data_IF_020031520821
#
_entry.id   IF_020031520821
#
_cell.length_a   1.000
_cell.length_b   1.000
_cell.length_c   1.000
_cell.angle_alpha   90.00
_cell.angle_beta   90.00
_cell.angle_gamma   90.00
#
_symmetry.space_group_name_H-M   'P 1'
#
loop_
_entity.id
_entity.type
_entity.pdbx_description
1 polymer ?
#
# COMPACT_ATOMS: atom_id res chain seq x y z
N UNK A 1 8.11 16.18 -8.82
CA UNK A 1 7.23 16.15 -9.92
C UNK A 1 5.81 16.16 -9.29
N UNK A 2 4.86 16.44 -10.16
CA UNK A 2 3.05 15.70 -9.56
C UNK A 2 2.49 14.90 -10.35
N UNK A 3 1.81 13.84 -10.07
CA UNK A 3 0.67 12.47 -10.45
C UNK A 3 -0.35 13.33 -10.10
N UNK A 4 -1.17 13.30 -11.51
CA UNK A 4 -2.70 13.59 -11.58
C UNK A 4 -3.49 12.35 -12.16
N UNK A 5 -4.14 12.02 -11.28
CA UNK A 5 -5.25 10.79 -11.93
C UNK A 5 -6.58 10.78 -10.53
N UNK A 6 -6.18 11.16 -9.57
CA UNK A 6 -7.49 11.00 -8.75
C UNK A 6 -8.01 11.92 -7.92
N UNK A 7 -9.46 12.32 -8.32
CA UNK A 7 -10.29 13.18 -7.70
C UNK A 7 -10.46 14.04 -5.82
N UNK A 8 -10.66 12.05 -5.50
CA UNK A 8 -10.30 12.12 -3.92
C UNK A 8 -9.10 11.30 -3.08
N UNK A 9 -9.36 11.60 -1.69
CA UNK A 9 -7.98 11.23 -0.78
C UNK A 9 -7.65 10.24 -1.88
N UNK A 10 -6.10 10.00 -1.42
CA UNK A 10 -4.84 9.40 -1.77
C UNK A 10 -4.98 8.41 -0.30
N UNK A 11 -4.84 7.37 -0.16
CA UNK A 11 -4.95 6.54 0.99
C UNK A 11 -3.82 6.15 1.25
N UNK A 12 -3.33 4.80 0.16
CA UNK A 12 -2.45 4.31 -0.11
C UNK A 12 -1.77 4.34 -0.93
N UNK A 13 -0.11 4.53 -0.80
CA UNK A 13 0.63 4.27 -2.22
C UNK A 13 2.15 3.19 -1.92
N UNK A 14 1.80 2.41 -2.35
CA UNK A 14 2.77 1.02 -2.46
C UNK A 14 3.86 1.35 -3.99
N UNK A 15 4.80 0.36 -3.79
CA UNK A 15 5.91 0.45 -5.00
C UNK A 15 6.13 -0.86 -5.07
N UNK A 16 5.82 -1.25 -6.38
CA UNK A 16 6.37 -2.64 -6.48
C UNK A 16 7.80 -2.94 -6.31
N UNK A 17 8.44 -4.74 -6.03
CA UNK A 17 9.17 -4.90 -5.28
C UNK A 17 10.21 -4.63 -6.54
N UNK A 18 10.29 -4.64 -7.93
CA UNK A 18 11.05 -4.35 -8.83
C UNK A 18 10.48 -3.11 -9.37
N UNK A 19 11.73 -2.30 -9.47
CA UNK A 19 11.56 -0.72 -9.39
C UNK A 19 10.49 -0.39 -11.11
N UNK A 20 9.27 -0.82 -10.93
CA UNK A 20 8.73 -0.94 -12.73
C UNK A 20 7.49 0.06 -12.08
N UNK A 21 6.93 -0.24 -11.14
CA UNK A 21 5.34 0.50 -10.97
C UNK A 21 5.67 1.28 -9.55
N UNK A 22 4.22 1.86 -9.66
CA UNK A 22 3.84 2.91 -8.54
C UNK A 22 2.17 2.57 -8.34
N UNK A 23 1.95 1.84 -7.42
CA UNK A 23 0.48 2.23 -7.35
C UNK A 23 -0.05 2.90 -6.22
N UNK A 24 -1.48 3.10 -6.37
CA UNK A 24 -1.82 4.46 -5.41
C UNK A 24 -3.66 3.95 -5.36
N UNK A 25 -3.71 4.01 -4.09
CA UNK A 25 -5.19 3.80 -3.78
C UNK A 25 -6.25 4.99 -3.68
N UNK A 26 -7.38 5.17 -3.77
CA UNK A 26 -7.87 6.46 -3.48
C UNK A 26 -9.74 6.23 -3.22
N UNK A 27 -9.75 7.17 -2.52
CA UNK A 27 -11.20 7.63 -2.04
C UNK A 27 -12.23 7.53 -3.11
N UNK A 28 -11.51 7.50 -4.57
CA UNK A 28 -12.38 8.26 -5.58
C UNK A 28 -12.98 6.50 -6.01
N UNK A 29 -12.53 5.47 -5.10
CA UNK A 29 -13.06 4.06 -6.04
C UNK A 29 -11.89 3.17 -6.20
N UNK A 30 -11.08 4.28 -7.19
CA UNK A 30 -9.88 3.89 -7.89
C UNK A 30 -8.95 3.25 -7.08
N UNK A 31 -8.10 3.00 -8.45
CA UNK A 31 -6.39 2.42 -8.08
C UNK A 31 -5.94 3.04 -9.39
N UNK A 32 -4.97 4.07 -9.31
CA UNK A 32 -4.21 4.16 -10.45
C UNK A 32 -2.61 3.47 -10.02
N UNK A 33 -2.52 3.29 -11.47
CA UNK A 33 -0.54 2.27 -11.59
C UNK A 33 0.43 3.61 -12.77
N UNK A 34 1.17 3.78 -12.16
CA UNK A 34 2.15 4.46 -12.72
C UNK A 34 3.37 4.08 -12.85
N UNK A 35 3.89 4.04 -13.55
CA UNK A 35 5.59 3.64 -14.24
C UNK A 35 6.39 4.30 -13.76
N UNK A 36 7.48 4.02 -12.83
CA UNK A 36 8.47 4.50 -12.06
C UNK A 36 9.33 5.08 -13.40
N UNK A 37 9.81 4.84 -14.55
CA UNK A 37 10.71 5.40 -15.48
C UNK A 37 10.49 6.40 -16.25
N UNK A 38 8.79 6.81 -16.31
CA UNK A 38 8.12 7.57 -16.96
C UNK A 38 7.57 8.95 -15.94
N UNK A 39 7.47 8.15 -15.30
CA UNK A 39 5.98 8.84 -14.34
C UNK A 39 4.73 9.18 -14.68
N UNK A 40 4.49 8.29 -15.67
CA UNK A 40 3.38 8.15 -16.90
C UNK A 40 2.42 7.71 -16.12
N UNK A 41 0.74 7.91 -15.69
CA UNK A 41 -0.06 6.95 -15.70
C UNK A 41 -0.31 5.95 -16.49
N UNK A 42 -0.33 4.74 -16.21
CA UNK A 42 0.17 3.49 -17.34
C UNK A 42 -1.78 3.29 -17.24
N UNK A 43 -2.44 3.11 -15.78
CA UNK A 43 -3.57 2.32 -16.18
C UNK A 43 -4.64 3.09 -14.58
N UNK A 44 -5.92 3.09 -14.63
CA UNK A 44 -6.40 3.63 -13.95
C UNK A 44 -7.23 2.28 -13.78
N UNK A 45 -7.49 1.47 -12.55
CA UNK A 45 -8.37 0.56 -12.00
C UNK A 45 -9.66 0.99 -11.40
N UNK A 46 -10.91 0.41 -11.99
CA UNK A 46 -11.90 0.88 -11.64
C UNK A 46 -12.96 -0.14 -11.37
N UNK A 47 -13.43 -0.60 -10.21
CA UNK A 47 -14.40 -1.77 -9.88
C UNK A 47 -14.76 -2.35 -8.15
N UNK A 48 -14.21 -1.22 -7.89
CA UNK A 48 -14.42 -1.11 -6.39
C UNK A 48 -16.02 -0.28 -6.23
N UNK A 49 -16.59 -0.28 -5.51
CA UNK A 49 -18.11 -0.06 -5.66
C UNK A 49 -17.93 1.34 -4.13
N UNK A 50 -16.82 1.70 -3.26
CA UNK A 50 -16.88 2.53 -1.78
C UNK A 50 -15.01 2.59 -2.11
N UNK A 51 -14.32 3.94 -1.52
CA UNK A 51 -13.40 3.52 -1.27
C UNK A 51 -12.15 2.75 -1.28
N UNK A 52 -11.31 2.89 -1.63
CA UNK A 52 -10.11 1.90 -1.81
C UNK A 52 -9.40 2.30 -0.93
N UNK A 53 -8.95 1.84 0.09
CA UNK A 53 -8.20 1.74 2.09
C UNK A 53 -6.65 1.61 1.57
N UNK A 54 -6.65 -0.02 1.08
CA UNK A 54 -5.16 -0.53 1.04
C UNK A 54 -5.00 -1.22 -0.47
N UNK A 55 -3.64 -1.22 -0.31
CA UNK A 55 -3.00 -1.98 -1.54
C UNK A 55 -1.58 -2.55 -1.56
N UNK A 56 -1.74 -3.87 -2.06
CA UNK A 56 -0.67 -4.79 -2.17
C UNK A 56 0.11 -4.91 -3.81
N UNK A 57 1.55 -4.98 -3.80
CA UNK A 57 1.58 -6.37 -4.80
C UNK A 57 2.29 -7.43 -4.13
N UNK A 58 1.98 -8.64 -5.27
CA UNK A 58 2.31 -9.35 -5.29
C UNK A 58 3.76 -10.14 -5.02
N UNK A 59 4.39 -10.63 -4.31
CA UNK A 59 6.22 -10.52 -4.63
C UNK A 59 6.66 -11.10 -5.71
N UNK A 60 6.15 -11.66 -6.50
CA UNK A 60 6.46 -12.00 -7.94
C UNK A 60 6.35 -10.67 -9.21
N UNK A 61 5.17 -9.51 -8.71
CA UNK A 61 4.83 -8.47 -9.22
C UNK A 61 4.10 -8.88 -10.67
N UNK A 62 3.43 -9.96 -10.60
CA UNK A 62 2.34 -10.09 -11.45
C UNK A 62 0.72 -9.71 -11.08
N UNK A 63 0.82 -9.63 -10.18
CA UNK A 63 -0.45 -9.12 -9.73
C UNK A 63 -0.54 -8.47 -8.49
N UNK A 64 -1.68 -7.75 -8.19
CA UNK A 64 -1.95 -6.65 -7.05
C UNK A 64 -3.32 -6.84 -6.14
N UNK A 65 -3.27 -6.94 -4.89
CA UNK A 65 -4.93 -7.07 -4.09
C UNK A 65 -4.69 -6.02 -3.69
N UNK A 66 -6.14 -5.06 -3.84
CA UNK A 66 -6.67 -3.85 -3.09
C UNK A 66 -7.99 -4.37 -2.40
N UNK A 67 -7.77 -3.85 -1.28
CA UNK A 67 -9.27 -3.97 -0.29
C UNK A 67 -10.04 -2.76 -0.14
N UNK A 68 -11.32 -2.51 0.13
CA UNK A 68 -12.28 -1.45 -0.08
C UNK A 68 -13.13 -1.60 1.37
N UNK A 69 -13.74 -0.40 1.65
CA UNK A 69 -15.11 -0.51 2.44
C UNK A 69 -16.03 -1.35 1.78
N UNK A 70 -16.19 -0.99 0.50
CA UNK A 70 -17.22 -2.16 0.33
C UNK A 70 -17.46 -3.52 0.51
N UNK A 71 -16.50 -3.64 1.46
CA UNK A 71 -16.03 -5.28 2.00
C UNK A 71 -15.58 -6.09 1.29
N UNK A 72 -15.14 -5.88 0.01
CA UNK A 72 -14.40 -6.58 -0.49
C UNK A 72 -12.75 -6.17 -1.17
N UNK A 73 -11.69 -7.69 -1.46
CA UNK A 73 -10.87 -8.15 -2.01
C UNK A 73 -10.94 -8.23 -3.64
N UNK A 74 -10.35 -7.32 -3.99
CA UNK A 74 -10.25 -7.26 -5.45
C UNK A 74 -8.78 -7.92 -5.90
N UNK A 75 -8.43 -8.85 -6.33
CA UNK A 75 -6.82 -9.44 -7.68
C UNK A 75 -7.15 -9.04 -8.66
N UNK A 76 -6.22 -7.83 -9.31
CA UNK A 76 -5.73 -7.43 -10.39
C UNK A 76 -4.63 -8.27 -11.10
N UNK A 77 -4.76 -8.26 -12.39
CA UNK A 77 -3.01 -8.87 -13.51
C UNK A 77 -2.68 -6.85 -13.68
N UNK A 78 -1.47 -7.18 -13.21
CA UNK A 78 -0.83 -6.25 -13.44
C UNK A 78 -0.14 -5.30 -15.25
N UNK A 79 -0.25 -6.64 -15.56
CA UNK A 79 0.34 -6.40 -17.16
C UNK A 79 -1.00 -6.13 -17.84
N UNK A 80 -2.36 -6.86 -17.76
CA UNK A 80 -3.07 -5.75 -18.64
C UNK A 80 -4.01 -4.90 -17.99
N UNK A 81 -4.26 -4.93 -16.60
CA UNK A 81 -5.12 -4.15 -15.45
C UNK A 81 -6.71 -4.65 -15.46
N UNK A 82 -6.98 -6.34 -15.66
CA UNK A 82 -7.91 -6.84 -15.48
C UNK A 82 -7.67 -7.43 -14.28
N UNK A 83 -9.43 -6.93 -13.74
CA UNK A 83 -9.66 -7.51 -12.48
C UNK A 83 -9.81 -9.15 -12.76
N UNK A 84 -8.91 -9.55 -11.79
CA UNK A 84 -9.04 -11.32 -11.65
C UNK A 84 -9.82 -11.76 -11.27
N UNK A 85 -10.11 -11.46 -9.96
CA UNK A 85 -11.24 -11.70 -9.00
C UNK A 85 -11.82 -10.84 -8.21
N UNK A 86 -13.45 -10.52 -7.63
CA UNK A 86 -13.48 -10.14 -6.28
C UNK A 86 -13.79 -10.89 -5.25
N UNK A 87 -13.77 -11.01 -4.06
CA UNK A 87 -13.95 -11.59 -3.00
C UNK A 87 -14.46 -10.59 -2.11
N UNK A 88 -16.18 -11.36 -1.76
CA UNK A 88 -16.44 -10.66 -0.64
C UNK A 88 -16.14 -10.80 0.67
N UNK A 89 -15.74 -10.04 1.59
CA UNK A 89 -15.30 -10.09 2.70
C UNK A 89 -16.05 -10.67 4.25
N UNK A 90 -17.01 -9.50 3.77
CA UNK A 90 -18.00 -10.29 4.69
C UNK A 90 -18.30 -9.04 6.17
N UNK A 91 -16.90 -9.42 6.66
CA UNK A 91 -16.64 -8.85 8.16
C UNK A 91 -16.40 -6.88 7.97
N UNK A 92 -16.33 -6.35 8.93
CA UNK A 92 -15.85 -5.27 8.76
C UNK A 92 -15.15 -4.34 7.55
N UNK A 93 -14.98 -3.19 7.73
CA UNK A 93 -14.11 -2.83 6.66
C UNK A 93 -12.58 -3.13 6.35
N UNK A 94 -12.06 -3.08 5.58
CA UNK A 94 -10.52 -3.53 4.99
C UNK A 94 -9.84 -2.53 5.56
N UNK A 95 -8.56 -3.07 6.58
CA UNK A 95 -7.70 -1.97 6.58
C UNK A 95 -6.35 -2.09 6.23
N UNK A 96 -5.59 -3.49 6.05
CA UNK A 96 -4.52 -3.38 5.57
C UNK A 96 -4.51 -5.19 4.65
N UNK A 97 -3.84 -5.27 3.77
CA UNK A 97 -3.72 -6.99 3.24
C UNK A 97 -2.67 -6.67 3.31
N UNK A 98 -2.00 -7.85 3.16
CA UNK A 98 -0.80 -8.45 2.90
C UNK A 98 -0.29 -9.97 2.45
N UNK A 99 0.99 -9.93 1.10
CA UNK A 99 0.99 -11.24 0.47
C UNK A 99 1.81 -12.30 1.19
N UNK A 100 1.14 -13.75 1.54
CA UNK A 100 2.27 -14.63 1.58
C UNK A 100 3.52 -15.05 1.25
N UNK A 101 4.63 -15.24 1.71
CA UNK A 101 5.69 -15.71 0.94
C UNK A 101 5.23 -16.72 -0.38
N UNK A 102 4.34 -17.57 -0.19
CA UNK A 102 3.71 -18.81 -1.13
C UNK A 102 3.15 -17.94 -2.34
N UNK A 103 3.17 -16.52 -2.34
CA UNK A 103 2.34 -15.57 -3.26
C UNK A 103 0.71 -16.13 -3.34
N UNK A 104 0.07 -16.87 -3.18
CA UNK A 104 -1.64 -18.16 -3.07
C UNK A 104 -2.14 -17.06 -2.29
N UNK A 105 -1.33 -16.21 -1.14
CA UNK A 105 -2.66 -15.74 -0.08
C UNK A 105 -2.80 -14.85 0.10
N UNK A 106 -3.52 -14.15 0.00
CA UNK A 106 -3.92 -12.70 0.56
C UNK A 106 -4.70 -12.55 1.94
N UNK A 107 -3.59 -12.47 3.37
CA UNK A 107 -3.86 -11.92 4.48
C UNK A 107 -4.97 -10.56 4.29
N UNK A 108 -6.03 -10.48 4.80
CA UNK A 108 -7.03 -9.08 5.33
C UNK A 108 -7.31 -9.10 6.49
N UNK A 109 -6.24 -7.38 7.65
CA UNK A 109 -7.10 -7.16 8.35
C UNK A 109 -8.55 -6.16 8.44
N UNK A 110 -8.93 -5.91 9.14
CA UNK A 110 -10.47 -5.32 9.13
C UNK A 110 -10.60 -4.74 10.56
N UNK A 111 -11.59 -3.54 10.57
CA UNK A 111 -11.65 -2.53 11.58
C UNK A 111 -12.92 -3.34 12.91
N UNK A 112 -12.79 -4.36 12.75
CA UNK A 112 -14.17 -4.95 13.77
C UNK A 112 -13.82 -4.85 15.13
N UNK A 113 -14.74 -3.06 15.58
CA UNK A 113 -14.52 -2.62 16.91
C UNK A 113 -14.83 -3.33 18.49
N UNK A 114 -14.67 -4.79 18.24
CA UNK A 114 -14.77 -5.41 19.43
C UNK A 114 -14.21 -6.63 19.92
N UNK A 115 -12.76 -6.62 18.99
CA UNK A 115 -11.63 -7.29 19.56
C UNK A 115 -10.30 -6.85 19.58
N UNK A 116 -9.89 -7.06 20.29
CA UNK A 116 -8.64 -6.62 20.32
C UNK A 116 -7.44 -7.72 20.05
N UNK A 117 -7.71 -8.53 18.75
CA UNK A 117 -7.26 -9.38 18.27
C UNK A 117 -7.37 -9.14 16.68
N UNK A 118 -5.84 -9.12 15.89
CA UNK A 118 -5.46 -9.40 14.84
C UNK A 118 -6.11 -10.50 13.94
N UNK A 119 -7.56 -9.98 13.34
CA UNK A 119 -8.03 -10.63 12.50
C UNK A 119 -7.55 -10.88 11.14
N UNK A 120 -6.91 -12.13 11.02
CA UNK A 120 -6.20 -12.23 9.67
C UNK A 120 -6.86 -13.19 9.09
N UNK A 121 -7.96 -12.79 8.25
CA UNK A 121 -8.10 -13.41 7.53
C UNK A 121 -7.90 -13.84 5.81
N UNK A 122 -7.50 -15.16 5.49
CA UNK A 122 -6.74 -15.51 4.36
C UNK A 122 -7.52 -15.51 3.06
N UNK A 123 -7.21 -15.43 2.24
CA UNK A 123 -7.84 -15.37 0.85
C UNK A 123 -7.04 -16.33 -0.06
N UNK A 124 -7.48 -17.41 -0.61
CA UNK A 124 -6.25 -18.36 -1.34
C UNK A 124 -7.10 -17.78 -3.05
N UNK A 125 -5.81 -17.32 -3.90
CA UNK A 125 -5.69 -17.22 -4.97
C UNK A 125 -5.34 -18.31 -5.70
N UNK A 126 -5.44 -19.01 -6.48
CA UNK A 126 -5.14 -19.88 -7.53
C UNK A 126 -6.38 -20.91 -8.24
N UNK A 127 -5.64 -21.01 -9.54
CA UNK A 127 -6.67 -21.44 -10.45
C UNK A 127 -7.14 -22.61 -9.89
N UNK A 128 -6.78 -23.53 -8.80
CA UNK A 128 -7.34 -25.19 -8.68
C UNK A 128 -7.98 -25.39 -7.85
N UNK A 129 -8.25 -23.78 -6.64
CA UNK A 129 -9.31 -24.93 -5.51
C UNK A 129 -10.28 -23.25 -5.50
N UNK A 130 -11.24 -23.25 -5.89
CA UNK A 130 -12.59 -22.64 -5.14
C UNK A 130 -13.27 -23.19 -4.26
N UNK A 131 -13.48 -22.52 -3.03
CA UNK A 131 -13.90 -22.79 -2.09
C UNK A 131 -12.96 -23.15 -0.86
N UNK A 132 -12.75 -22.20 -0.12
CA UNK A 132 -12.72 -22.00 1.24
C UNK A 132 -11.51 -20.96 2.28
N UNK A 133 -12.49 -19.74 2.74
CA UNK A 133 -11.56 -18.89 3.31
C UNK A 133 -11.34 -19.86 4.85
N UNK A 134 -10.68 -20.12 5.03
CA UNK A 134 -10.08 -20.77 6.18
C UNK A 134 -9.63 -19.70 7.44
N UNK A 135 -10.32 -19.91 8.34
CA UNK A 135 -9.65 -18.83 10.04
C UNK A 135 -9.06 -19.71 10.59
N UNK A 136 -7.97 -19.03 10.29
CA UNK A 136 -6.34 -19.60 11.40
C UNK A 136 -6.81 -18.74 12.74
N UNK A 137 -6.61 -19.05 13.70
CA UNK A 137 -6.50 -18.62 15.12
C UNK A 137 -4.79 -18.63 15.23
N UNK A 138 -3.91 -17.79 14.99
CA UNK A 138 -2.65 -17.85 15.70
C UNK A 138 -1.61 -17.74 14.46
N UNK A 139 -1.81 -16.54 14.10
CA UNK A 139 -1.04 -15.75 12.93
C UNK A 139 -0.04 -14.60 13.52
N UNK A 140 0.92 -14.70 14.79
CA UNK A 140 1.54 -13.72 14.74
C UNK A 140 2.05 -12.80 13.79
N UNK A 141 1.79 -11.29 13.21
CA UNK A 141 2.34 -10.44 12.38
C UNK A 141 3.77 -10.62 12.66
N UNK A 142 4.68 -10.75 11.64
CA UNK A 142 5.98 -9.91 11.73
C UNK A 142 5.91 -8.39 12.23
N UNK A 143 5.86 -8.71 13.83
CA UNK A 143 6.14 -6.71 14.19
C UNK A 143 7.72 -6.41 12.86
N UNK A 144 7.49 -5.38 12.65
CA UNK A 144 8.69 -4.74 11.80
C UNK A 144 9.75 -5.09 12.76
N UNK A 145 10.63 -6.08 12.04
CA UNK A 145 11.98 -6.65 12.11
C UNK A 145 12.85 -5.60 13.28
N UNK A 146 12.64 -6.11 14.62
CA UNK A 146 12.75 -5.22 15.51
C UNK A 146 14.45 -6.58 16.54
N UNK A 147 14.85 -6.19 15.98
CA UNK A 147 16.50 -6.76 16.77
C UNK A 147 16.90 -8.38 16.23
N UNK A 148 17.25 -8.61 14.65
CA UNK A 148 18.60 -9.13 14.92
C UNK A 148 19.53 -8.72 14.06
N UNK A 149 20.63 -7.72 15.06
CA UNK A 149 22.02 -7.30 15.05
C UNK A 149 22.47 -6.61 13.39
N UNK A 150 21.72 -5.47 13.68
CA UNK A 150 22.34 -4.51 12.95
C UNK A 150 23.71 -4.21 12.88
N UNK A 151 25.02 -4.89 12.31
CA UNK A 151 26.38 -4.53 12.29
C UNK A 151 26.19 -2.76 12.50
N UNK A 152 27.34 -2.57 12.94
CA UNK A 152 27.34 -0.98 12.85
C UNK A 152 27.37 -0.07 11.90
N UNK A 153 27.15 -1.19 10.39
CA UNK A 153 27.53 -0.50 9.09
C UNK A 153 25.53 0.04 8.71
N UNK A 154 24.52 -0.62 9.25
CA UNK A 154 23.69 -0.50 8.89
C UNK A 154 22.95 1.05 9.16
N UNK A 155 23.79 1.64 10.03
CA UNK A 155 23.00 2.74 11.00
C UNK A 155 23.56 3.58 10.81
N UNK A 156 24.49 3.93 9.39
CA UNK A 156 24.89 4.97 8.04
C UNK A 156 24.35 5.30 7.22
N UNK A 157 22.95 4.53 7.36
CA UNK A 157 21.66 4.76 6.02
C UNK A 157 21.48 5.91 6.69
N UNK A 158 21.27 7.50 6.18
CA UNK A 158 20.73 8.90 6.03
C UNK A 158 19.62 8.36 5.22
N UNK A 159 18.43 7.32 5.29
CA UNK A 159 17.31 7.07 4.30
C UNK A 159 16.30 8.27 4.84
N UNK A 160 15.42 8.85 3.70
CA UNK A 160 14.25 9.81 3.42
C UNK A 160 13.47 9.07 4.30
N UNK A 161 12.82 9.88 4.99
CA UNK A 161 11.14 9.51 5.50
C UNK A 161 10.65 10.35 6.12
N UNK A 162 9.42 10.47 6.50
CA UNK A 162 8.61 11.36 7.10
C UNK A 162 8.99 11.25 8.87
N UNK A 163 8.69 12.80 9.49
CA UNK A 163 8.71 12.78 10.72
C UNK A 163 7.41 12.47 11.19
N UNK A 164 7.21 12.05 12.42
CA UNK A 164 6.48 11.54 13.19
C UNK A 164 5.02 11.92 13.20
N UNK A 165 5.10 13.39 13.36
CA UNK A 165 4.13 14.80 13.16
C UNK A 165 3.88 14.82 11.64
N UNK A 166 4.31 14.36 11.12
CA UNK A 166 4.11 14.14 9.31
C UNK A 166 4.54 16.09 8.59
N UNK A 167 5.15 16.66 9.45
CA UNK A 167 5.22 18.45 9.19
C UNK A 167 6.94 18.20 8.47
N UNK A 168 8.04 17.25 8.41
CA UNK A 168 8.74 17.24 7.89
C UNK A 168 8.99 15.82 7.53
N UNK A 169 10.09 15.76 5.77
CA UNK A 169 10.75 14.99 5.15
C UNK A 169 11.90 15.09 6.03
N UNK A 170 12.51 14.02 6.43
CA UNK A 170 13.19 13.72 7.58
C UNK A 170 14.57 12.95 6.57
N UNK A 171 15.63 12.90 6.83
CA UNK A 171 17.04 12.11 6.50
C UNK A 171 17.88 11.66 8.25
N UNK A 172 17.73 10.35 8.30
CA UNK A 172 17.90 9.76 9.53
C UNK A 172 16.85 10.47 10.95
N UNK A 173 17.73 10.96 11.62
CA UNK A 173 17.05 12.29 12.62
C UNK A 173 16.80 13.68 12.45
N UNK A 174 17.38 13.91 10.99
CA UNK A 174 17.83 15.43 10.60
C UNK A 174 16.17 15.90 9.66
N UNK A 175 15.95 17.06 9.83
CA UNK A 175 14.52 17.69 9.55
C UNK A 175 14.80 17.90 7.98
N UNK A 176 14.81 18.18 7.17
CA UNK A 176 15.31 18.78 5.65
C UNK A 176 13.97 19.89 5.13
N UNK A 177 13.43 19.15 5.17
CA UNK A 177 11.51 19.83 4.16
C UNK A 177 11.29 19.89 4.78
N UNK A 178 10.22 21.29 5.21
CA UNK A 178 8.94 21.70 5.98
C UNK A 178 8.08 21.31 5.38
N UNK A 179 6.65 20.98 5.53
CA UNK A 179 5.66 20.05 4.58
C UNK A 179 4.75 20.98 5.11
N UNK A 180 3.76 22.47 4.16
CA UNK A 180 2.86 23.02 4.73
C UNK A 180 1.76 21.59 4.54
N UNK A 181 0.47 22.24 4.90
CA UNK A 181 -0.70 21.43 5.32
C UNK A 181 -1.09 20.63 3.95
N UNK A 182 -1.14 21.30 2.89
CA UNK A 182 -1.76 20.72 1.12
C UNK A 182 -0.80 19.30 1.04
N UNK A 183 0.30 19.19 1.58
CA UNK A 183 1.43 18.60 1.31
C UNK A 183 1.83 16.89 2.34
N UNK A 184 0.64 17.36 3.12
CA UNK A 184 0.85 16.47 4.26
C UNK A 184 0.13 15.23 3.52
N UNK A 185 0.60 14.00 4.15
CA UNK A 185 -0.32 12.49 4.02
C UNK A 185 -1.33 12.42 5.36
N UNK A 186 -2.44 11.82 5.07
CA UNK A 186 -3.35 12.03 5.98
C UNK A 186 -3.53 10.71 6.77
N UNK A 187 -3.01 9.00 5.62
CA UNK A 187 -2.52 8.19 6.74
C UNK A 187 -1.28 7.87 6.93
N UNK A 188 -1.02 6.46 8.03
CA UNK A 188 0.38 5.74 7.57
C UNK A 188 0.56 5.40 6.43
N UNK A 189 -0.43 5.10 5.85
CA UNK A 189 -0.02 4.14 4.24
C UNK A 189 -0.14 5.38 2.55
N UNK A 190 0.13 6.56 3.41
CA UNK A 190 -0.66 7.53 2.35
C UNK A 190 0.80 8.17 1.79
N UNK A 191 1.92 7.42 2.09
CA UNK A 191 3.36 7.88 1.33
C UNK A 191 4.48 6.75 1.68
N UNK A 192 5.21 6.88 -0.02
CA UNK A 192 6.14 5.30 0.17
C UNK A 192 7.61 6.06 -0.03
N UNK A 193 8.71 5.39 0.16
CA UNK A 193 10.07 5.51 0.00
C UNK A 193 10.62 4.71 -0.67
N UNK A 194 11.77 4.84 -1.49
CA UNK A 194 12.76 4.41 -1.90
C UNK A 194 14.09 4.71 -2.16
N UNK A 195 15.19 4.11 -1.16
CA UNK A 195 16.38 5.11 -1.25
C UNK A 195 16.16 6.74 -1.06
N UNK A 196 16.29 7.71 -1.89
CA UNK A 196 16.18 9.08 -1.68
C UNK A 196 15.07 9.80 -2.21
N UNK A 197 13.89 9.11 -2.75
CA UNK A 197 13.10 8.98 -3.84
C UNK A 197 11.57 8.93 -2.38
N UNK A 198 11.00 9.69 -2.60
CA UNK A 198 9.58 9.56 -1.60
C UNK A 198 8.66 10.21 -2.07
N UNK A 199 7.49 9.61 -2.38
CA UNK A 199 6.34 9.84 -2.90
C UNK A 199 5.29 10.10 -1.74
N UNK A 200 4.35 11.34 -1.76
CA UNK A 200 3.21 11.54 -1.14
C UNK A 200 2.24 12.08 -1.45
N UNK A 201 0.60 11.40 -0.85
CA UNK A 201 -0.45 11.18 -1.11
C UNK A 201 -0.74 12.30 -0.20
N UNK A 202 -1.79 12.97 -0.96
CA UNK A 202 -2.35 14.13 -0.25
C UNK A 202 -4.67 13.70 -0.75
N UNK A 203 -4.53 14.74 0.86
CA UNK A 203 -6.37 14.70 0.34
C UNK A 203 -6.71 15.23 -0.65
N UNK A 204 -6.14 16.14 -1.37
CA UNK A 204 -6.79 16.58 -2.75
C UNK A 204 -6.70 15.28 -3.54
N UNK A 205 -6.09 14.25 -3.74
CA UNK A 205 -5.66 13.17 -4.32
C UNK A 205 -4.61 13.21 -5.33
N UNK A 206 -3.46 14.42 -4.87
CA UNK A 206 -2.58 14.72 -6.00
C UNK A 206 -1.84 13.86 -4.43
N UNK A 207 -0.72 13.25 -5.60
CA UNK A 207 0.99 12.65 -5.29
C UNK A 207 2.18 13.55 -5.75
N UNK A 208 2.72 13.57 -4.75
CA UNK A 208 4.22 14.45 -4.99
C UNK A 208 5.40 13.62 -4.95
N UNK A 209 5.66 13.68 -6.23
CA UNK A 209 7.51 12.99 -5.98
C UNK A 209 8.09 13.87 -5.44
N UNK A 210 9.15 13.51 -4.86
CA UNK A 210 10.11 13.90 -4.14
C UNK A 210 11.64 13.31 -3.89
N UNK A 211 12.87 14.21 -4.91
CA UNK A 211 14.11 13.35 -5.11
C UNK A 211 14.55 14.22 -4.42
N UNK A 212 15.40 13.40 -3.08
CA UNK A 212 16.29 14.01 -2.49
C UNK A 212 17.68 13.48 -2.25
N UNK A 213 18.48 14.51 -3.11
CA UNK A 213 19.90 14.52 -3.37
C UNK A 213 20.61 14.09 -2.23
N UNK A 214 21.94 13.16 -2.50
CA UNK A 214 22.32 13.03 -1.26
C UNK A 214 23.27 14.19 -1.01
#
# INVERSE_FOLDING_TARGET
QRLRGHEQHVVAITFSSKPQFLAVASWDHTVGLWSMSSLACIRILSGHFDRVTTIRFSPDEKIMATGSLDKTVQVWEIATGMLLQAVWYGAGFIRDISFSNDEFVVHVSDDDLDSLCDVLSRIVWNETVWNKALILKDYTYPLTATHETATLETALRCEVSLSSDRNWVTRGCEKIIWLPGEYRPTGMESYARRGSTLFIGCESGRVYHLQIPD
#
